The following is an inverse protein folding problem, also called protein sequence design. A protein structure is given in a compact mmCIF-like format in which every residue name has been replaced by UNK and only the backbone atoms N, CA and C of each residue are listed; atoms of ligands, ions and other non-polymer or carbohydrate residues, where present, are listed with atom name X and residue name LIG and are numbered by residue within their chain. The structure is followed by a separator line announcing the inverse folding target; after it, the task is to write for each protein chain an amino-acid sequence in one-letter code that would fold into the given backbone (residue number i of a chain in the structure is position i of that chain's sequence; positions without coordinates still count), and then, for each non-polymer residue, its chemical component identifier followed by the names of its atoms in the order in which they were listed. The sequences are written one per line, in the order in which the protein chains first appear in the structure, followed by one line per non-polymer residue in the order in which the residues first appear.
data_IF_931229893814
#
_entry.id   IF_931229893814
#
_cell.length_a   1.000
_cell.length_b   1.000
_cell.length_c   1.000
_cell.angle_alpha   90.00
_cell.angle_beta   90.00
_cell.angle_gamma   90.00
#
_symmetry.space_group_name_H-M   'P 1'
#
loop_
_entity.id
_entity.type
_entity.pdbx_description
1 polymer ?
#
# COMPACT_ATOMS: atom_id res chain seq x y z
N UNK A 1 11.15 -17.45 -4.96
CA UNK A 1 10.74 -18.74 -4.51
C UNK A 1 10.57 -18.85 -6.68
N UNK A 2 12.02 -19.16 -6.98
CA UNK A 2 11.32 -19.57 -8.54
C UNK A 2 10.98 -21.09 -8.87
N UNK A 3 9.97 -21.30 -8.67
CA UNK A 3 9.13 -22.74 -8.67
C UNK A 3 9.17 -22.89 -10.31
N UNK A 4 9.60 -23.98 -11.05
CA UNK A 4 9.32 -24.28 -12.31
C UNK A 4 7.81 -24.19 -12.60
N UNK A 5 7.05 -22.80 -13.08
CA UNK A 5 5.89 -22.90 -13.53
C UNK A 5 5.90 -23.68 -14.31
N UNK A 6 4.66 -24.33 -14.27
CA UNK A 6 3.69 -24.98 -15.37
C UNK A 6 3.64 -23.96 -16.76
N UNK A 7 4.51 -24.76 -17.77
CA UNK A 7 3.98 -24.69 -19.09
C UNK A 7 3.18 -23.19 -19.60
N UNK A 8 1.79 -23.88 -19.23
CA UNK A 8 0.52 -23.21 -19.44
C UNK A 8 0.82 -22.10 -18.84
N UNK A 9 1.06 -22.12 -17.10
CA UNK A 9 1.10 -20.34 -16.31
C UNK A 9 2.05 -19.50 -17.49
N UNK A 10 2.85 -20.06 -17.40
CA UNK A 10 4.10 -19.16 -18.42
C UNK A 10 3.31 -18.48 -19.58
N UNK A 11 3.00 -19.30 -21.00
CA UNK A 11 1.87 -18.74 -21.21
C UNK A 11 0.91 -18.12 -21.28
N UNK A 12 0.20 -18.22 -20.76
CA UNK A 12 -1.01 -17.44 -20.17
C UNK A 12 0.05 -16.06 -19.65
N UNK A 13 0.92 -15.95 -18.94
CA UNK A 13 1.72 -14.73 -18.64
C UNK A 13 2.55 -14.11 -19.75
N UNK A 14 2.97 -15.14 -20.85
CA UNK A 14 3.50 -14.51 -21.61
C UNK A 14 2.79 -13.58 -23.31
N UNK A 15 1.37 -14.21 -23.51
CA UNK A 15 0.62 -14.22 -23.69
C UNK A 15 -0.36 -13.72 -23.88
N UNK A 16 -0.87 -13.60 -22.79
CA UNK A 16 -1.89 -13.08 -22.12
C UNK A 16 -3.49 -13.25 -22.41
N UNK A 17 -3.07 -14.80 -22.68
CA UNK A 17 -4.74 -15.23 -23.16
C UNK A 17 -4.73 -16.96 -22.06
N UNK A 18 -6.06 -16.96 -22.48
CA UNK A 18 -6.34 -18.78 -21.34
C UNK A 18 -5.40 -19.42 -22.52
N UNK A 19 -5.15 -20.43 -21.07
CA UNK A 19 -4.60 -21.54 -21.95
C UNK A 19 -5.20 -22.93 -21.26
N UNK A 20 -5.63 -23.97 -21.60
CA UNK A 20 -6.61 -25.16 -21.41
C UNK A 20 -5.28 -25.99 -21.56
N UNK A 21 -5.28 -27.07 -21.03
CA UNK A 21 -4.71 -28.23 -21.24
C UNK A 21 -5.39 -29.43 -21.06
N UNK A 22 -6.03 -30.47 -21.97
CA UNK A 22 -7.09 -31.33 -21.88
C UNK A 22 -6.01 -32.35 -21.04
N UNK A 23 -6.47 -33.43 -19.88
CA UNK A 23 -5.70 -34.49 -20.24
C UNK A 23 -5.98 -35.67 -21.09
N UNK A 24 -4.62 -35.94 -21.71
CA UNK A 24 -4.84 -36.88 -22.36
C UNK A 24 -4.65 -37.66 -22.12
N UNK A 25 -5.43 -38.88 -22.40
CA UNK A 25 -5.57 -40.40 -21.48
C UNK A 25 -6.01 -40.49 -20.41
N UNK A 26 -7.16 -39.33 -19.88
CA UNK A 26 -7.43 -39.41 -18.81
C UNK A 26 -6.45 -38.48 -17.27
N UNK A 27 -5.55 -37.81 -18.13
CA UNK A 27 -4.31 -37.13 -17.22
C UNK A 27 -5.52 -36.06 -16.43
N UNK A 28 -4.37 -35.09 -15.73
CA UNK A 28 -5.36 -33.73 -14.56
C UNK A 28 -5.38 -32.91 -16.26
N UNK A 29 -6.45 -31.84 -15.86
CA UNK A 29 -6.61 -30.84 -16.73
C UNK A 29 -6.83 -29.64 -16.34
N UNK A 30 -5.64 -28.58 -17.11
CA UNK A 30 -5.28 -27.80 -15.63
C UNK A 30 -5.84 -26.62 -17.52
N UNK A 31 -6.17 -25.18 -16.56
CA UNK A 31 -6.62 -23.70 -16.83
C UNK A 31 -5.91 -22.89 -16.62
N UNK A 32 -5.04 -21.84 -16.92
CA UNK A 32 -4.12 -20.98 -17.08
C UNK A 32 -4.89 -19.74 -17.84
N UNK A 33 -5.66 -18.88 -17.15
CA UNK A 33 -6.39 -17.92 -16.84
C UNK A 33 -5.67 -16.18 -16.65
N UNK A 34 -5.12 -15.69 -17.83
CA UNK A 34 -4.51 -14.00 -17.22
C UNK A 34 -5.44 -13.49 -16.30
N UNK A 35 -4.88 -12.64 -15.11
CA UNK A 35 -5.58 -11.68 -14.43
C UNK A 35 -4.59 -10.19 -15.05
N UNK A 36 -5.67 -9.79 -16.15
CA UNK A 36 -5.21 -8.29 -16.65
C UNK A 36 -5.67 -6.90 -15.62
N UNK A 37 -4.93 -6.05 -15.34
CA UNK A 37 -4.80 -4.70 -14.97
C UNK A 37 -4.38 -3.67 -15.95
N UNK A 38 -5.63 -2.77 -16.39
CA UNK A 38 -5.10 -1.95 -17.61
C UNK A 38 -4.27 -2.27 -18.74
N UNK A 39 -4.50 -3.59 -19.19
CA UNK A 39 -4.20 -4.35 -20.47
C UNK A 39 -2.76 -4.84 -20.09
N UNK A 40 -2.63 -4.75 -19.08
CA UNK A 40 -1.07 -5.75 -18.30
C UNK A 40 -1.60 -7.04 -17.79
N UNK A 41 -0.78 -8.02 -18.11
CA UNK A 41 -0.89 -8.92 -16.97
C UNK A 41 -0.13 -9.07 -15.82
N UNK A 42 -1.13 -9.61 -14.68
CA UNK A 42 -0.16 -9.40 -13.31
C UNK A 42 -0.30 -10.47 -12.79
N UNK A 43 -0.83 -11.98 -13.12
CA UNK A 43 -0.84 -12.87 -12.22
C UNK A 43 -1.53 -13.53 -13.43
N UNK A 44 -1.78 -15.09 -13.05
CA UNK A 44 -2.57 -16.12 -13.49
C UNK A 44 -3.23 -16.64 -12.29
N UNK A 45 -4.76 -16.96 -12.49
CA UNK A 45 -5.24 -17.59 -11.91
C UNK A 45 -5.41 -19.51 -12.63
N UNK A 46 -4.44 -20.45 -11.93
CA UNK A 46 -3.98 -21.81 -12.01
C UNK A 46 -5.06 -23.06 -11.35
N UNK A 47 -5.81 -23.44 -12.31
CA UNK A 47 -7.15 -24.13 -12.17
C UNK A 47 -6.61 -25.55 -12.44
N UNK A 48 -6.75 -26.55 -11.59
CA UNK A 48 -6.70 -27.69 -12.11
C UNK A 48 -7.78 -28.79 -11.56
N UNK A 49 -8.33 -29.69 -12.98
CA UNK A 49 -8.99 -30.82 -12.57
C UNK A 49 -8.46 -32.51 -11.99
N UNK A 50 -8.75 -33.58 -11.07
CA UNK A 50 -8.19 -34.17 -10.64
C UNK A 50 -8.37 -35.19 -12.16
N UNK A 51 -7.35 -36.61 -12.00
CA UNK A 51 -7.42 -37.59 -13.12
C UNK A 51 -9.04 -37.89 -13.05
N UNK A 52 -9.25 -38.41 -14.24
CA UNK A 52 -10.13 -38.65 -14.62
C UNK A 52 -11.62 -38.31 -14.44
N UNK A 53 -11.65 -36.76 -14.19
CA UNK A 53 -12.52 -35.57 -14.63
C UNK A 53 -12.91 -35.60 -15.90
N UNK A 54 -14.73 -35.34 -16.64
CA UNK A 54 -14.55 -34.29 -17.80
C UNK A 54 -13.14 -32.80 -17.47
N UNK A 55 -12.76 -32.93 -19.17
CA UNK A 55 -12.03 -31.38 -19.25
C UNK A 55 -12.99 -30.01 -18.78
N UNK A 56 -12.27 -29.32 -19.14
CA UNK A 56 -13.30 -27.90 -19.07
C UNK A 56 -14.14 -27.53 -20.15
N UNK A 57 -15.01 -27.53 -19.64
CA UNK A 57 -16.48 -27.16 -20.54
C UNK A 57 -16.24 -25.26 -20.87
N UNK A 58 -17.13 -25.34 -22.27
CA UNK A 58 -17.19 -23.86 -22.39
C UNK A 58 -17.67 -23.14 -21.83
N UNK A 59 -18.64 -23.22 -20.92
CA UNK A 59 -19.13 -22.53 -19.92
C UNK A 59 -18.59 -22.68 -18.50
N UNK A 60 -17.53 -23.28 -18.17
CA UNK A 60 -16.67 -23.30 -17.04
C UNK A 60 -15.38 -22.55 -17.54
N UNK A 61 -15.13 -22.06 -18.83
CA UNK A 61 -14.14 -21.26 -19.07
C UNK A 61 -14.88 -19.95 -19.27
N UNK A 62 -15.93 -19.81 -19.92
CA UNK A 62 -16.53 -18.39 -20.11
C UNK A 62 -16.61 -17.70 -18.24
N UNK A 63 -17.31 -18.63 -17.38
CA UNK A 63 -17.74 -18.29 -16.07
C UNK A 63 -16.44 -17.99 -15.38
N UNK A 64 -15.33 -18.93 -15.35
CA UNK A 64 -13.41 -18.14 -14.77
C UNK A 64 -13.19 -16.78 -15.40
N UNK A 65 -12.92 -16.60 -16.87
CA UNK A 65 -12.55 -15.81 -17.30
C UNK A 65 -13.26 -14.41 -16.85
N UNK A 66 -14.99 -14.23 -16.35
CA UNK A 66 -15.62 -13.21 -15.92
C UNK A 66 -14.96 -12.69 -14.34
N UNK A 67 -14.73 -14.29 -13.79
CA UNK A 67 -14.03 -14.05 -12.16
C UNK A 67 -12.55 -13.21 -12.33
N UNK A 68 -11.84 -13.78 -13.45
CA UNK A 68 -10.61 -13.31 -13.74
C UNK A 68 -10.50 -11.86 -14.04
N UNK A 69 -11.65 -11.29 -14.53
CA UNK A 69 -12.05 -9.66 -15.04
C UNK A 69 -12.56 -9.25 -13.92
N UNK A 70 -13.02 -9.64 -12.73
CA UNK A 70 -13.55 -9.04 -11.59
C UNK A 70 -12.24 -8.92 -10.60
N UNK A 71 -11.26 -10.28 -10.66
CA UNK A 71 -10.56 -10.10 -9.50
C UNK A 71 -9.02 -9.04 -9.95
N UNK A 72 -9.13 -8.70 -11.59
CA UNK A 72 -7.89 -7.40 -11.96
C UNK A 72 -9.02 -6.46 -11.39
N UNK A 73 -10.11 -5.91 -11.41
CA UNK A 73 -10.82 -4.57 -11.06
C UNK A 73 -10.64 -4.68 -9.54
N UNK A 74 -10.88 -5.72 -9.16
CA UNK A 74 -10.83 -5.94 -6.96
C UNK A 74 -9.16 -5.28 -6.83
N UNK A 75 -8.62 -5.58 -7.34
CA UNK A 75 -6.80 -5.64 -7.32
C UNK A 75 -6.21 -4.45 -7.57
N UNK A 76 -6.95 -3.69 -8.79
CA UNK A 76 -6.72 -2.02 -9.01
C UNK A 76 -7.10 -1.25 -8.05
N UNK A 77 -8.42 -1.66 -8.17
CA UNK A 77 -9.09 -0.73 -7.10
C UNK A 77 -8.41 -0.70 -5.49
N UNK A 78 -8.24 -1.92 -4.83
CA UNK A 78 -7.46 -2.04 -3.61
C UNK A 78 -5.79 -1.51 -3.73
N UNK A 79 -5.56 -1.11 -5.07
CA UNK A 79 -3.65 -0.69 -5.59
C UNK A 79 -3.77 0.92 -5.05
N UNK A 80 -5.14 1.32 -5.68
CA UNK A 80 -5.23 2.91 -5.84
C UNK A 80 -5.79 3.14 -4.37
N UNK A 81 -6.74 2.59 -3.62
CA UNK A 81 -6.89 3.06 -2.33
C UNK A 81 -5.69 3.07 -1.22
N UNK A 82 -4.99 1.67 -1.67
CA UNK A 82 -3.63 2.09 -0.93
C UNK A 82 -2.55 3.07 -1.22
N UNK A 83 -2.59 3.60 -2.40
CA UNK A 83 -2.13 4.52 -2.88
C UNK A 83 -2.10 5.69 -1.88
N UNK A 84 -3.60 5.98 -2.06
CA UNK A 84 -4.48 7.01 -1.71
C UNK A 84 -4.49 7.16 -0.05
N UNK A 85 -4.48 6.66 0.65
CA UNK A 85 -3.89 5.70 2.36
C UNK A 85 -2.60 6.22 2.71
N UNK A 86 -1.80 6.26 2.01
CA UNK A 86 -0.22 6.60 1.84
C UNK A 86 -0.02 7.96 1.60
N UNK A 87 -0.36 8.30 0.58
CA UNK A 87 -0.73 9.91 0.61
C UNK A 87 -1.28 10.69 1.85
N UNK A 88 -2.54 9.85 2.22
CA UNK A 88 -2.98 10.69 3.67
C UNK A 88 -2.09 10.49 4.60
N UNK A 89 -1.34 9.74 4.70
CA UNK A 89 -0.27 9.30 5.66
C UNK A 89 0.68 9.96 6.20
N UNK A 90 1.26 10.44 4.62
CA UNK A 90 2.34 11.54 4.71
C UNK A 90 1.84 12.95 4.49
N UNK A 91 0.62 13.55 4.45
CA UNK A 91 0.26 14.52 4.78
C UNK A 91 0.11 15.03 6.15
N UNK A 92 -0.30 13.55 6.90
CA UNK A 92 -0.68 14.04 8.16
C UNK A 92 0.62 14.29 8.90
N UNK A 93 1.69 13.73 8.41
CA UNK A 93 2.88 13.79 9.25
C UNK A 93 3.38 15.13 8.91
N UNK A 94 3.15 15.50 8.21
CA UNK A 94 3.41 16.91 7.18
C UNK A 94 2.72 17.67 8.56
N UNK A 95 1.82 17.51 8.16
CA UNK A 95 1.13 18.74 9.14
C UNK A 95 1.52 18.89 10.58
N UNK A 96 2.30 17.59 11.30
CA UNK A 96 2.17 17.06 12.66
C UNK A 96 3.50 17.87 12.46
N UNK A 97 4.30 18.00 11.63
CA UNK A 97 5.59 18.29 11.81
C UNK A 97 5.27 19.69 11.77
N UNK A 98 4.73 20.33 11.00
CA UNK A 98 4.31 21.71 10.93
C UNK A 98 3.99 22.50 11.92
N UNK A 99 2.85 22.06 12.93
CA UNK A 99 2.22 22.16 14.08
C UNK A 99 3.15 21.96 14.89
N UNK A 100 3.98 21.13 15.20
CA UNK A 100 5.28 20.98 16.00
C UNK A 100 6.36 22.35 16.04
N UNK A 101 6.96 22.59 14.77
CA UNK A 101 7.60 23.91 14.80
C UNK A 101 6.96 25.20 14.91
N UNK A 102 5.67 25.20 14.64
CA UNK A 102 4.82 26.07 14.84
C UNK A 102 5.17 26.36 16.44
N UNK A 103 4.28 25.24 16.99
CA UNK A 103 4.36 25.34 18.57
C UNK A 103 5.83 25.74 19.36
N UNK A 104 6.90 25.09 18.25
CA UNK A 104 8.27 25.85 19.27
C UNK A 104 8.55 27.06 18.87
N UNK A 105 7.66 27.60 17.49
CA UNK A 105 8.19 29.20 17.30
C UNK A 105 7.39 30.09 18.22
N UNK A 106 5.87 29.31 18.69
CA UNK A 106 5.44 30.21 19.74
C UNK A 106 5.65 30.50 21.21
N UNK A 107 6.75 29.70 21.27
CA UNK A 107 7.96 29.51 22.69
C UNK A 107 8.11 31.29 22.98
N UNK A 108 8.40 31.77 22.04
CA UNK A 108 8.82 33.09 22.36
C UNK A 108 7.45 34.16 22.75
N UNK A 109 6.41 34.20 22.24
CA UNK A 109 5.41 34.75 22.96
C UNK A 109 4.73 34.09 24.24
N UNK A 110 4.74 32.64 24.66
CA UNK A 110 4.64 32.17 25.98
C UNK A 110 5.93 32.83 26.77
N UNK A 111 6.61 32.40 26.80
CA UNK A 111 7.98 33.05 27.34
C UNK A 111 7.76 34.89 27.97
N UNK A 112 7.70 35.69 26.63
CA UNK A 112 7.01 37.05 26.86
C UNK A 112 5.90 36.87 27.97
N UNK A 113 4.49 36.33 27.56
CA UNK A 113 4.12 36.03 28.59
C UNK A 113 4.37 36.37 30.43
N UNK A 114 4.87 34.95 29.83
CA UNK A 114 5.27 34.91 31.36
C UNK A 114 6.06 35.47 32.12
N UNK A 115 7.17 36.29 31.41
CA UNK A 115 8.11 37.67 32.28
C UNK A 115 7.08 38.63 32.49
N UNK A 116 6.16 38.78 31.61
CA UNK A 116 5.21 39.82 31.95
C UNK A 116 4.14 40.10 33.05
N UNK A 117 4.13 38.50 33.82
CA UNK A 117 3.15 38.33 34.36
C UNK A 117 3.64 38.34 36.19
N UNK A 118 5.33 37.43 35.73
CA UNK A 118 6.17 37.56 37.00
C UNK A 118 6.36 39.14 37.49
N UNK A 119 6.73 39.76 36.19
CA UNK A 119 6.87 41.21 36.66
C UNK A 119 6.12 41.69 37.53
N UNK A 120 4.84 41.80 36.90
CA UNK A 120 3.40 42.17 37.65
C UNK A 120 3.06 41.72 38.54
N UNK A 121 3.66 40.49 39.26
CA UNK A 121 3.56 39.42 40.38
C UNK A 121 4.31 40.11 41.40
N UNK A 122 5.66 40.02 41.12
CA UNK A 122 7.05 40.23 42.06
C UNK A 122 6.69 42.31 42.23
N UNK A 123 6.04 42.75 41.04
CA UNK A 123 5.94 44.22 41.28
C UNK A 123 7.73 44.68 41.13
N UNK A 124 8.30 43.77 40.16
CA UNK A 124 9.66 44.40 39.25
C UNK A 124 9.40 45.22 38.21
N UNK A 125 10.21 46.64 38.15
CA UNK A 125 10.09 47.21 37.14
C UNK A 125 10.68 46.67 35.83
N UNK A 126 11.84 45.74 35.85
CA UNK A 126 12.23 45.04 34.92
C UNK A 126 12.17 43.65 35.38
N UNK A 127 12.55 42.31 34.22
CA UNK A 127 12.05 41.16 34.25
C UNK A 127 12.73 40.57 32.87
N UNK A 128 13.61 39.31 32.64
CA UNK A 128 13.92 38.78 31.64
C UNK A 128 14.01 37.33 31.26
N UNK A 129 13.37 36.33 30.95
CA UNK A 129 13.89 35.28 30.96
C UNK A 129 14.86 34.69 29.66
N UNK A 130 15.79 33.62 30.24
CA UNK A 130 16.73 33.04 29.43
C UNK A 130 16.66 31.67 29.29
N UNK A 131 16.55 30.97 28.28
CA UNK A 131 16.57 29.74 28.15
C UNK A 131 17.98 28.97 28.04
N UNK A 132 18.37 28.26 28.74
CA UNK A 132 20.06 27.39 28.41
C UNK A 132 19.89 26.15 27.02
N UNK A 133 20.13 25.79 26.19
CA UNK A 133 19.72 24.79 25.42
C UNK A 133 21.61 23.92 25.96
N UNK A 134 21.35 22.97 26.93
CA UNK A 134 22.24 22.40 27.46
C UNK A 134 23.45 21.59 26.39
N UNK A 135 24.63 22.27 27.04
CA UNK A 135 25.27 21.57 26.64
C UNK A 135 26.62 21.97 27.71
N UNK A 136 26.95 21.20 28.80
CA UNK A 136 27.84 21.56 29.47
C UNK A 136 29.24 20.87 28.96
N UNK A 137 30.30 21.50 29.76
CA UNK A 137 31.25 21.18 29.40
C UNK A 137 32.28 21.45 28.67
N UNK A 138 33.96 22.15 28.40
CA UNK A 138 34.66 22.49 29.10
C UNK A 138 35.07 23.75 29.40
N UNK A 139 35.84 24.87 30.18
CA UNK A 139 36.72 24.42 31.30
C UNK A 139 36.79 25.77 32.24
#
# INVERSE_FOLDING_TARGET
VTADRPPEVQQALREGRIVAVGGENGGEAALAIPISVRGEVIGVLDLRKSEGTEGWTPEEMRWVERVSDQLGLALESARLFEETRRMAEREYLVREITARVRASMDMDTILQAAVRELGRALGTDRAFVQLSTGTKKDK
#
